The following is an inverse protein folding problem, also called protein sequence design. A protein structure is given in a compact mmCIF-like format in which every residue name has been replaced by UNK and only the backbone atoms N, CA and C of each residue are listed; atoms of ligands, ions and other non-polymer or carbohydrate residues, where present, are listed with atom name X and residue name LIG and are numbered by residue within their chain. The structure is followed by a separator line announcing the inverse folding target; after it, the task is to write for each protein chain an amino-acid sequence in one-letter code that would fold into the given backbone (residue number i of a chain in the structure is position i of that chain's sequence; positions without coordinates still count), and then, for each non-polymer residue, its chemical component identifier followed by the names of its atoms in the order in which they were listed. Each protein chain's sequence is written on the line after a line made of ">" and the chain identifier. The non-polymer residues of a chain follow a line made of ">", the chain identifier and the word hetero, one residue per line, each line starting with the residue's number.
data_IF_986596616731
#
_entry.id   IF_986596616731
#
_cell.length_a   1.000
_cell.length_b   1.000
_cell.length_c   1.000
_cell.angle_alpha   90.00
_cell.angle_beta   90.00
_cell.angle_gamma   90.00
#
_symmetry.space_group_name_H-M   'P 1'
#
loop_
_entity.id
_entity.type
_entity.pdbx_description
1 polymer ?
#
# COMPACT_ATOMS: atom_id res chain seq x y z
N UNK A 1 2.18 -26.82 12.36
CA UNK A 1 2.46 -25.86 11.64
C UNK A 1 2.01 -24.35 11.21
N UNK A 2 1.87 -23.08 11.56
CA UNK A 2 1.16 -22.66 10.75
C UNK A 2 2.08 -21.88 10.12
N UNK A 3 0.96 -22.12 8.94
CA UNK A 3 1.69 -21.32 7.70
C UNK A 3 1.10 -19.66 8.06
N UNK A 4 1.97 -18.68 7.96
CA UNK A 4 1.65 -17.47 8.04
C UNK A 4 0.82 -17.07 7.28
N UNK A 5 -0.69 -15.88 7.77
CA UNK A 5 -1.47 -15.64 7.04
C UNK A 5 -1.01 -14.52 6.11
N UNK A 6 -1.09 -14.51 4.86
CA UNK A 6 -0.72 -14.13 3.98
C UNK A 6 -1.52 -12.35 3.88
N UNK A 7 -0.64 -12.08 3.89
CA UNK A 7 -1.01 -10.40 4.03
C UNK A 7 -1.96 -9.96 2.79
N UNK A 8 -2.89 -8.58 3.69
CA UNK A 8 -3.77 -8.63 2.88
C UNK A 8 -3.45 -7.38 2.07
N UNK A 9 -4.52 -7.82 0.37
CA UNK A 9 -4.13 -6.40 -0.59
C UNK A 9 -4.69 -4.81 0.00
N UNK A 10 -3.85 -3.75 -0.63
CA UNK A 10 -4.59 -2.59 0.65
C UNK A 10 -5.06 -2.17 -0.80
N UNK A 11 -5.84 -2.48 -1.51
CA UNK A 11 -7.02 -2.32 -2.56
C UNK A 11 -8.14 -1.66 -2.45
N UNK A 12 -8.90 -0.44 -2.46
CA UNK A 12 -9.72 -0.25 -2.41
C UNK A 12 -10.96 -0.21 -3.72
N UNK A 13 -10.22 -0.79 -4.31
CA UNK A 13 -11.28 -1.07 -5.84
C UNK A 13 -10.62 0.38 -6.69
N UNK A 14 -10.36 1.26 -5.91
CA UNK A 14 -10.07 2.48 -6.76
C UNK A 14 -8.65 2.18 -8.10
N UNK A 15 -8.79 2.51 -9.35
CA UNK A 15 -7.39 2.28 -10.03
C UNK A 15 -7.31 3.96 -10.64
N UNK A 16 -6.83 4.61 -9.92
CA UNK A 16 -6.77 6.16 -10.66
C UNK A 16 -5.17 6.31 -10.57
N UNK A 17 -4.31 6.89 -11.08
CA UNK A 17 -2.76 6.91 -11.22
C UNK A 17 -2.62 8.40 -10.86
N UNK A 18 -1.22 8.51 -10.63
CA UNK A 18 -0.99 10.16 -10.96
C UNK A 18 0.25 10.06 -12.12
N UNK A 19 0.91 11.42 -12.35
CA UNK A 19 2.20 11.32 -13.17
C UNK A 19 3.10 10.28 -12.58
N UNK A 20 3.05 9.53 -11.78
CA UNK A 20 4.59 8.77 -11.08
C UNK A 20 3.79 7.62 -11.32
N UNK A 21 3.18 7.67 -11.86
CA UNK A 21 2.55 6.10 -11.54
C UNK A 21 1.80 5.60 -10.24
N UNK A 22 1.62 6.11 -9.45
CA UNK A 22 1.19 5.76 -8.05
C UNK A 22 -0.23 5.85 -7.78
N UNK A 23 -0.95 4.74 -7.48
CA UNK A 23 -2.55 5.11 -7.42
C UNK A 23 -3.12 5.57 -6.14
N UNK A 24 -3.67 6.68 -6.75
CA UNK A 24 -4.48 7.77 -5.77
C UNK A 24 -5.05 7.23 -4.54
N UNK A 25 -5.68 5.75 -4.92
CA UNK A 25 -6.64 4.90 -3.79
C UNK A 25 -5.87 3.91 -2.51
N UNK A 26 -4.49 3.02 -3.25
CA UNK A 26 -3.91 2.59 -2.22
C UNK A 26 -2.67 2.96 -1.87
N UNK A 27 -2.39 4.04 -2.98
CA UNK A 27 -0.90 4.47 -3.08
C UNK A 27 0.32 3.42 -3.40
N UNK A 28 -0.22 2.42 -4.31
CA UNK A 28 1.29 1.46 -4.59
C UNK A 28 1.19 1.87 -6.25
N UNK A 29 2.19 1.87 -6.53
CA UNK A 29 2.96 2.00 -7.66
C UNK A 29 2.51 1.02 -8.75
N UNK A 30 1.79 1.46 -9.78
CA UNK A 30 2.08 0.17 -10.97
C UNK A 30 2.87 -1.34 -10.75
N UNK A 31 4.25 -0.97 -10.43
CA UNK A 31 5.03 -1.78 -10.50
C UNK A 31 4.78 -3.00 -9.25
N UNK A 32 4.32 -2.51 -8.07
CA UNK A 32 3.83 -2.96 -6.65
C UNK A 32 2.87 -3.73 -7.31
N UNK A 33 1.58 -3.02 -8.05
CA UNK A 33 0.43 -3.73 -8.12
C UNK A 33 0.68 -5.09 -8.73
N UNK A 34 1.66 -4.90 -9.54
CA UNK A 34 2.09 -6.23 -11.17
C UNK A 34 2.42 -7.01 -10.24
N UNK A 35 3.39 -6.94 -9.23
CA UNK A 35 4.18 -8.06 -8.20
C UNK A 35 4.29 -8.05 -7.33
N UNK A 36 2.69 -7.53 -7.05
CA UNK A 36 2.16 -8.17 -5.70
C UNK A 36 2.02 -10.04 -5.23
N UNK A 37 1.36 -10.19 -6.02
CA UNK A 37 1.32 -11.90 -6.21
C UNK A 37 2.57 -12.36 -6.41
N UNK A 38 3.45 -12.00 -6.34
CA UNK A 38 4.87 -12.96 -6.34
C UNK A 38 5.51 -12.41 -4.95
N UNK A 39 5.16 -11.46 -4.54
CA UNK A 39 5.93 -10.94 -3.10
C UNK A 39 5.75 -11.85 -1.88
N UNK A 40 6.73 -12.42 -1.46
CA UNK A 40 6.63 -12.62 0.43
C UNK A 40 5.76 -11.76 1.29
N UNK A 41 5.41 -12.35 2.52
CA UNK A 41 4.82 -11.71 3.47
C UNK A 41 5.41 -10.49 3.93
N UNK A 42 7.01 -10.42 4.09
CA UNK A 42 7.89 -9.41 4.40
C UNK A 42 7.96 -7.84 3.37
N UNK A 43 8.25 -8.42 2.23
CA UNK A 43 8.41 -7.78 0.93
C UNK A 43 6.61 -7.27 1.15
N UNK A 44 5.80 -7.62 1.10
CA UNK A 44 4.46 -7.31 1.68
C UNK A 44 3.94 -5.91 2.81
N UNK A 45 4.80 -6.35 3.53
CA UNK A 45 4.95 -5.58 4.38
C UNK A 45 5.51 -4.28 4.57
N UNK A 46 6.69 -4.27 3.52
CA UNK A 46 7.44 -3.61 3.01
C UNK A 46 6.48 -2.22 2.48
N UNK A 47 6.00 -3.09 1.09
CA UNK A 47 5.18 -2.09 0.33
C UNK A 47 4.28 -0.96 0.89
N UNK A 48 3.56 -2.14 2.20
CA UNK A 48 2.64 -1.28 2.81
C UNK A 48 3.19 0.08 3.44
N UNK A 49 4.78 -0.15 4.03
CA UNK A 49 5.18 0.85 4.61
C UNK A 49 5.30 1.91 3.65
N UNK A 50 6.01 1.79 2.62
CA UNK A 50 6.08 2.60 1.58
C UNK A 50 4.76 3.39 1.19
N UNK A 51 3.47 2.94 0.69
CA UNK A 51 2.48 3.20 0.42
C UNK A 51 1.59 4.04 1.52
N UNK A 52 2.06 3.75 2.93
CA UNK A 52 1.66 5.00 3.92
C UNK A 52 2.53 5.61 4.13
N UNK A 53 3.70 5.97 3.34
CA UNK A 53 4.55 6.69 3.75
C UNK A 53 4.62 7.95 2.22
N UNK A 54 4.24 7.86 1.27
CA UNK A 54 3.51 7.83 0.36
C UNK A 54 2.20 8.46 0.25
N UNK A 55 1.31 8.18 1.16
CA UNK A 55 -0.17 8.83 1.52
C UNK A 55 0.23 9.94 2.29
N UNK A 56 0.90 10.16 3.29
CA UNK A 56 1.96 11.20 4.25
C UNK A 56 1.96 12.41 3.55
N UNK A 57 2.99 11.61 2.63
CA UNK A 57 3.61 12.96 1.88
C UNK A 57 2.40 13.48 0.76
N UNK A 58 1.57 12.53 0.22
CA UNK A 58 0.31 12.97 -0.73
C UNK A 58 -0.30 14.19 -0.39
N UNK A 59 -0.26 14.02 1.20
CA UNK A 59 -1.42 14.84 2.41
C UNK A 59 -3.26 13.85 2.13
N UNK A 60 -2.92 12.83 2.08
CA UNK A 60 -4.33 11.82 1.82
C UNK A 60 -4.45 11.23 3.27
N UNK A 61 -4.03 11.05 3.89
CA UNK A 61 -4.00 10.88 5.54
C UNK A 61 -4.92 12.33 6.16
N UNK A 62 -5.69 12.35 6.03
CA UNK A 62 -6.43 12.77 7.33
C UNK A 62 -6.31 12.35 8.33
N UNK A 63 -5.11 12.59 9.30
CA UNK A 63 -4.43 12.38 10.64
C UNK A 63 -5.71 12.92 11.52
N UNK A 64 -6.55 11.85 11.52
CA UNK A 64 -7.21 11.77 12.93
C UNK A 64 -6.31 11.29 13.89
N UNK A 65 -6.08 12.49 14.83
CA UNK A 65 -4.74 12.22 16.07
C UNK A 65 -5.06 11.01 16.99
N UNK A 66 -4.19 10.43 16.56
CA UNK A 66 -3.84 8.96 17.40
C UNK A 66 -4.13 9.24 18.71
N UNK A 67 -5.37 8.24 19.04
CA UNK A 67 -5.24 8.47 20.76
C UNK A 67 -4.10 8.36 21.72
N UNK A 68 -3.55 9.17 22.40
CA UNK A 68 -2.50 8.65 23.17
C UNK A 68 -2.17 7.83 24.30
#
# INVERSE_FOLDING_TARGET
>A
MQAERRVPSPCVSICALDDDDVCLGCQRTVKEITDWHALDNEQRRAVLVLCHERAEASGLVWSVPSPS
#
